data_IF_683194375586
#
_entry.id   IF_683194375586
#
_cell.length_a   1.000
_cell.length_b   1.000
_cell.length_c   1.000
_cell.angle_alpha   90.00
_cell.angle_beta   90.00
_cell.angle_gamma   90.00
#
_symmetry.space_group_name_H-M   'P 1'
#
loop_
_entity.id
_entity.type
_entity.pdbx_description
1 polymer ?
#
# COMPACT_ATOMS: atom_id res chain seq x y z
N UNK A 1 60.83 -34.83 4.94
CA UNK A 1 59.50 -35.45 4.59
C UNK A 1 59.03 -34.90 5.37
N UNK A 2 58.43 -33.64 5.55
CA UNK A 2 56.83 -33.56 6.52
C UNK A 2 55.74 -33.95 5.69
N UNK A 3 55.35 -34.79 6.39
CA UNK A 3 54.17 -35.60 6.03
C UNK A 3 52.83 -35.48 7.18
N UNK A 4 53.19 -35.01 8.02
CA UNK A 4 52.23 -34.65 9.40
C UNK A 4 52.16 -32.85 8.74
N UNK A 5 52.84 -32.21 8.66
CA UNK A 5 52.71 -30.86 8.25
C UNK A 5 51.37 -30.51 7.08
N UNK A 6 51.17 -31.42 6.36
CA UNK A 6 50.24 -31.57 4.91
C UNK A 6 49.17 -32.20 5.27
N UNK A 7 49.22 -33.00 6.35
CA UNK A 7 47.47 -33.32 6.47
C UNK A 7 46.90 -32.58 7.39
N UNK A 8 47.61 -32.02 8.58
CA UNK A 8 46.85 -30.88 8.98
C UNK A 8 46.75 -29.28 8.40
N UNK A 9 47.30 -28.82 7.24
CA UNK A 9 46.64 -28.42 6.31
C UNK A 9 45.59 -28.48 5.44
N UNK A 10 45.24 -29.66 4.92
CA UNK A 10 44.01 -29.96 4.56
C UNK A 10 42.93 -30.53 5.11
N UNK A 11 43.16 -30.63 6.23
CA UNK A 11 41.84 -30.71 7.55
C UNK A 11 41.62 -29.70 7.72
N UNK A 12 42.38 -28.88 7.96
CA UNK A 12 41.85 -27.36 8.05
C UNK A 12 41.48 -26.56 7.11
N UNK A 13 41.68 -26.70 5.92
CA UNK A 13 40.13 -26.06 4.23
C UNK A 13 39.55 -26.82 4.39
N UNK A 14 39.12 -28.50 4.93
CA UNK A 14 37.87 -29.01 4.71
C UNK A 14 37.49 -28.23 5.79
N UNK A 15 37.71 -28.79 6.97
CA UNK A 15 37.19 -28.08 8.33
C UNK A 15 36.61 -26.15 7.83
N UNK A 16 37.44 -25.43 7.32
CA UNK A 16 37.16 -24.28 6.98
C UNK A 16 36.09 -24.17 5.47
N UNK A 17 36.30 -25.36 4.55
CA UNK A 17 35.01 -25.10 3.76
C UNK A 17 34.05 -25.48 4.42
N UNK A 18 33.70 -26.82 5.45
CA UNK A 18 32.56 -27.08 5.90
C UNK A 18 31.90 -26.23 6.69
N UNK A 19 32.96 -24.99 7.38
CA UNK A 19 32.14 -23.68 7.88
C UNK A 19 31.46 -22.80 7.14
N UNK A 20 32.27 -22.82 6.05
CA UNK A 20 31.48 -21.86 4.53
C UNK A 20 30.04 -22.40 4.52
N UNK A 21 30.00 -23.63 3.98
CA UNK A 21 28.87 -24.76 3.89
C UNK A 21 27.63 -24.65 4.70
N UNK A 22 28.21 -24.28 5.87
CA UNK A 22 26.96 -24.46 7.10
C UNK A 22 26.25 -23.07 7.05
N UNK A 23 27.55 -21.72 6.99
CA UNK A 23 27.30 -20.53 7.22
C UNK A 23 26.04 -19.86 5.68
N UNK A 24 26.35 -20.68 4.49
CA UNK A 24 25.38 -20.80 3.41
C UNK A 24 24.18 -21.46 3.61
N UNK A 25 24.64 -22.64 3.98
CA UNK A 25 22.62 -23.42 4.60
C UNK A 25 21.72 -22.70 5.30
N UNK A 26 22.89 -22.06 6.94
CA UNK A 26 21.62 -20.98 7.00
C UNK A 26 21.08 -19.71 6.97
N UNK A 27 22.19 -19.44 5.96
CA UNK A 27 21.65 -18.09 5.09
C UNK A 27 20.63 -18.28 4.34
N UNK A 28 20.13 -19.83 3.53
CA UNK A 28 19.64 -19.94 2.74
C UNK A 28 18.37 -20.52 3.30
N UNK A 29 18.55 -21.09 4.31
CA UNK A 29 17.15 -21.31 5.28
C UNK A 29 16.52 -20.08 6.02
N UNK A 30 17.27 -19.38 6.53
CA UNK A 30 16.83 -18.04 7.07
C UNK A 30 15.96 -17.57 5.89
N UNK A 31 16.74 -17.08 4.86
CA UNK A 31 16.05 -16.11 3.86
C UNK A 31 14.90 -16.86 2.87
N UNK A 32 14.68 -18.13 2.92
CA UNK A 32 13.66 -18.83 2.74
C UNK A 32 12.46 -18.30 3.76
N UNK A 33 12.65 -18.44 4.77
CA UNK A 33 11.49 -17.95 5.77
C UNK A 33 11.59 -16.77 6.10
N UNK A 34 12.22 -16.07 5.82
CA UNK A 34 11.97 -14.42 5.45
C UNK A 34 11.04 -14.31 4.45
N UNK A 35 11.32 -14.81 3.30
CA UNK A 35 10.57 -14.87 1.66
C UNK A 35 9.65 -15.33 2.04
N UNK A 36 9.05 -16.69 2.89
CA UNK A 36 7.92 -17.01 3.00
C UNK A 36 6.84 -15.75 4.31
N UNK A 37 7.74 -15.45 4.91
CA UNK A 37 7.10 -14.44 5.98
C UNK A 37 6.28 -13.14 5.20
N UNK A 38 6.69 -12.56 4.26
CA UNK A 38 6.57 -11.58 3.46
C UNK A 38 5.39 -11.91 2.28
N UNK A 39 5.55 -13.29 2.09
CA UNK A 39 4.41 -13.94 1.19
C UNK A 39 3.44 -13.93 2.17
N UNK A 40 3.07 -14.20 3.33
CA UNK A 40 2.23 -14.38 4.15
C UNK A 40 1.63 -12.84 4.42
N UNK A 41 2.52 -11.79 4.40
CA UNK A 41 1.95 -10.30 4.46
C UNK A 41 0.99 -10.21 2.83
N UNK A 42 1.76 -10.26 2.38
CA UNK A 42 0.53 -10.47 0.74
C UNK A 42 -0.29 -10.95 1.09
N UNK A 43 -0.35 -11.96 1.35
CA UNK A 43 -1.87 -13.00 1.54
C UNK A 43 -2.73 -12.77 2.24
N UNK A 44 -2.08 -11.63 3.35
CA UNK A 44 -3.25 -11.64 4.68
C UNK A 44 -4.17 -10.40 4.11
N UNK A 45 -3.18 -9.26 3.06
CA UNK A 45 -3.59 -8.19 2.42
C UNK A 45 -4.64 -8.49 1.62
N UNK A 46 -4.30 -9.41 0.95
CA UNK A 46 -5.21 -10.54 -0.40
C UNK A 46 -7.00 -10.87 0.19
N UNK A 47 -6.76 -11.62 1.47
CA UNK A 47 -7.80 -11.81 1.96
C UNK A 47 -8.40 -10.92 2.49
N UNK A 48 -8.11 -9.55 3.14
CA UNK A 48 -8.72 -8.39 4.08
C UNK A 48 -9.83 -8.02 2.84
N UNK A 49 -8.64 -7.32 1.15
CA UNK A 49 -9.29 -7.33 0.24
C UNK A 49 -10.42 -8.23 -0.08
N UNK A 50 -10.25 -9.40 -0.69
CA UNK A 50 -11.14 -10.43 -1.06
C UNK A 50 -12.21 -10.27 -0.05
N UNK A 51 -12.49 -9.89 1.17
CA UNK A 51 -14.10 -9.66 2.07
C UNK A 51 -14.23 -8.38 1.73
N UNK A 52 -14.22 -7.50 1.76
CA UNK A 52 -14.87 -5.95 1.05
C UNK A 52 -15.02 -6.32 -0.98
N UNK A 53 -14.60 -6.90 -1.61
CA UNK A 53 -14.66 -6.79 -2.91
C UNK A 53 -16.15 -6.69 -3.46
N UNK A 54 -17.47 -7.64 -2.14
CA UNK A 54 -18.92 -7.86 -2.29
C UNK A 54 -19.77 -6.11 -2.15
N UNK A 55 -19.32 -5.43 -1.65
CA UNK A 55 -20.17 -3.91 -1.00
C UNK A 55 -19.11 -2.86 -1.94
N UNK A 56 -20.04 -1.98 -2.76
CA UNK A 56 -19.52 -0.74 -3.41
C UNK A 56 -19.01 0.32 -2.38
N UNK A 57 -19.87 0.34 -1.33
CA UNK A 57 -19.24 1.41 0.10
C UNK A 57 -17.84 1.17 0.66
N UNK A 58 -17.47 -0.07 0.18
CA UNK A 58 -15.80 -0.20 0.89
C UNK A 58 -15.14 0.43 -0.35
N UNK A 59 -15.08 0.93 -1.41
CA UNK A 59 -14.12 1.21 -1.99
C UNK A 59 -13.33 2.29 -1.84
N UNK A 60 -13.08 3.02 -1.05
CA UNK A 60 -12.07 3.92 -0.33
C UNK A 60 -11.15 3.02 0.56
N UNK A 61 -11.65 2.19 1.37
CA UNK A 61 -11.00 1.11 1.94
C UNK A 61 -10.06 0.05 1.14
N UNK A 62 -10.53 -0.47 0.06
CA UNK A 62 -10.14 -1.08 -0.88
C UNK A 62 -9.18 -0.44 -1.72
N UNK A 63 -9.39 0.89 -1.78
CA UNK A 63 -7.95 1.69 -2.93
C UNK A 63 -7.00 1.35 -1.72
N UNK A 64 -7.40 1.77 -0.08
CA UNK A 64 -5.93 1.98 0.60
C UNK A 64 -5.55 0.59 0.70
N UNK A 65 -6.23 -0.54 0.85
CA UNK A 65 -5.58 -2.15 0.89
C UNK A 65 -4.68 -2.24 -0.34
N UNK A 66 -5.20 -1.94 -1.46
CA UNK A 66 -4.93 -1.87 -2.77
C UNK A 66 -3.26 -1.71 -2.72
N UNK A 67 -3.29 0.13 -2.30
CA UNK A 67 -1.78 0.13 -1.88
C UNK A 67 -0.66 -0.71 -0.83
N UNK A 68 -1.55 -0.66 -0.09
CA UNK A 68 -0.90 -2.10 1.09
C UNK A 68 -0.24 -3.08 0.58
N UNK A 69 -1.43 -3.67 -0.43
CA UNK A 69 -0.90 -5.04 -1.20
C UNK A 69 0.50 -5.05 -2.04
N UNK A 70 0.32 -3.72 -2.88
CA UNK A 70 1.59 -3.52 -3.56
C UNK A 70 2.61 -3.10 -2.78
N UNK A 71 2.69 -2.51 -2.02
CA UNK A 71 3.92 -2.19 -0.81
C UNK A 71 4.34 -3.87 -0.32
N UNK A 72 3.40 -4.64 -0.02
CA UNK A 72 3.75 -6.41 0.52
C UNK A 72 4.41 -6.69 -0.62
N UNK A 73 3.84 -6.63 -1.55
CA UNK A 73 4.27 -7.63 -2.61
C UNK A 73 5.57 -7.09 -3.12
N UNK A 74 5.96 -5.90 -3.16
CA UNK A 74 7.35 -5.19 -3.48
C UNK A 74 8.49 -5.74 -2.45
N UNK A 75 8.19 -5.69 -1.23
CA UNK A 75 9.03 -6.48 0.28
C UNK A 75 8.91 -7.92 -0.20
N UNK A 76 7.99 -8.39 -0.77
CA UNK A 76 8.03 -9.98 -1.05
C UNK A 76 8.86 -10.27 -2.04
N UNK A 77 9.03 -9.51 -3.38
CA UNK A 77 9.81 -9.58 -4.76
C UNK A 77 11.46 -9.15 -4.06
N UNK A 78 11.16 -8.34 -3.49
CA UNK A 78 12.74 -7.87 -3.05
C UNK A 78 13.45 -9.41 -2.14
N UNK A 79 13.02 -9.98 -1.27
CA UNK A 79 13.07 -10.79 -0.32
C UNK A 79 13.30 -11.78 -1.07
N UNK A 80 12.36 -12.34 -2.29
CA UNK A 80 12.66 -13.35 -3.36
C UNK A 80 14.22 -12.84 -4.06
N UNK A 81 14.32 -11.67 -4.77
CA UNK A 81 15.38 -11.66 -5.37
C UNK A 81 16.84 -12.02 -4.96
N UNK A 82 16.64 -11.80 -3.12
CA UNK A 82 17.98 -11.80 -2.16
C UNK A 82 18.28 -13.57 -2.50
N UNK A 83 16.61 -14.01 -2.18
CA UNK A 83 17.22 -15.65 -1.55
C UNK A 83 17.59 -16.33 -3.41
N UNK A 84 16.92 -15.82 -4.23
CA UNK A 84 17.68 -16.45 -5.68
C UNK A 84 18.68 -16.35 -5.73
N UNK A 85 19.06 -14.65 -5.24
CA UNK A 85 20.74 -15.06 -5.86
C UNK A 85 21.61 -15.50 -4.73
N UNK A 86 21.51 -16.02 -3.51
CA UNK A 86 22.09 -16.97 -2.52
C UNK A 86 21.86 -18.34 -3.01
N UNK A 87 20.75 -18.62 -4.12
CA UNK A 87 20.84 -20.45 -4.41
C UNK A 87 21.58 -20.09 -5.60
N UNK A 88 22.39 -21.96 -5.40
CA UNK A 88 22.99 -22.53 -6.43
C UNK A 88 22.74 -22.43 -7.66
N UNK A 89 22.50 -21.80 -8.83
CA UNK A 89 22.42 -21.68 -10.12
C UNK A 89 21.25 -22.94 -11.07
N UNK A 90 22.48 -24.12 -10.41
CA UNK A 90 22.30 -25.43 -11.18
C UNK A 90 21.45 -26.00 -10.61
N UNK A 91 20.99 -25.58 -8.97
CA UNK A 91 19.66 -26.26 -7.87
C UNK A 91 18.56 -26.65 -8.52
N UNK A 92 18.01 -27.55 -8.15
CA UNK A 92 16.26 -27.60 -8.73
C UNK A 92 15.57 -26.94 -7.51
N UNK A 93 15.90 -26.42 -6.29
CA UNK A 93 15.56 -25.13 -5.35
C UNK A 93 15.24 -23.88 -6.40
N UNK A 94 16.24 -23.55 -7.13
CA UNK A 94 16.43 -22.22 -7.67
C UNK A 94 15.34 -22.26 -9.03
N UNK A 95 15.54 -23.42 -9.89
CA UNK A 95 14.08 -23.39 -10.91
C UNK A 95 12.55 -23.52 -10.41
N UNK A 96 12.39 -24.39 -9.31
CA UNK A 96 11.06 -24.46 -8.68
C UNK A 96 10.83 -22.77 -8.43
N UNK A 97 11.49 -22.50 -7.54
CA UNK A 97 11.31 -20.71 -7.20
C UNK A 97 11.11 -20.16 -8.26
N UNK A 98 11.70 -20.25 -8.96
CA UNK A 98 11.27 -19.43 -9.95
C UNK A 98 10.07 -19.47 -11.02
N UNK A 99 9.33 -20.88 -10.90
CA UNK A 99 8.55 -21.34 -11.74
C UNK A 99 7.11 -20.90 -10.66
N UNK A 100 7.67 -21.21 -8.98
CA UNK A 100 6.75 -20.41 -8.07
C UNK A 100 6.61 -19.25 -8.04
N UNK A 101 7.57 -18.48 -8.71
CA UNK A 101 7.30 -16.83 -8.77
C UNK A 101 6.51 -16.14 -9.68
N UNK A 102 6.72 -16.87 -10.73
CA UNK A 102 6.20 -16.33 -12.20
C UNK A 102 4.18 -16.87 -11.91
N UNK A 103 4.58 -17.91 -11.48
CA UNK A 103 2.73 -18.37 -10.90
C UNK A 103 2.28 -17.10 -10.33
N UNK A 104 2.68 -17.41 -8.94
CA UNK A 104 2.24 -15.76 -8.16
C UNK A 104 2.36 -14.63 -8.64
N UNK A 105 3.23 -14.08 -9.71
CA UNK A 105 3.35 -12.95 -10.60
C UNK A 105 1.79 -13.29 -11.66
N UNK A 106 1.69 -13.96 -12.24
CA UNK A 106 0.04 -14.26 -12.66
C UNK A 106 -0.89 -13.74 -12.14
N UNK A 107 -0.81 -14.28 -10.69
CA UNK A 107 -1.92 -14.25 -9.61
C UNK A 107 -2.26 -12.76 -9.38
N UNK A 108 -0.93 -12.13 -8.91
CA UNK A 108 -1.10 -11.01 -8.84
C UNK A 108 -1.36 -10.20 -9.80
N UNK A 109 -1.28 -10.11 -11.13
CA UNK A 109 -1.67 -9.24 -12.17
C UNK A 109 -3.37 -9.13 -12.34
N UNK A 110 -3.96 -10.80 -12.05
CA UNK A 110 -5.44 -11.12 -12.39
C UNK A 110 -5.89 -10.48 -11.22
N UNK A 111 -5.16 -10.49 -9.95
CA UNK A 111 -5.95 -9.75 -8.68
C UNK A 111 -5.52 -8.27 -8.94
N UNK A 112 -4.84 -7.51 -9.52
CA UNK A 112 -5.10 -6.58 -9.15
C UNK A 112 -5.94 -5.85 -10.15
N UNK A 113 -6.04 -6.14 -11.87
CA UNK A 113 -7.19 -6.18 -12.48
C UNK A 113 -9.04 -6.70 -11.88
N UNK A 114 -8.95 -7.35 -10.88
CA UNK A 114 -9.95 -7.64 -10.17
C UNK A 114 -10.35 -6.43 -9.74
N UNK A 115 -9.25 -5.75 -8.65
CA UNK A 115 -9.32 -4.56 -8.01
C UNK A 115 -9.68 -3.33 -8.70
N UNK A 116 -9.64 -3.66 -9.63
CA UNK A 116 -9.67 -2.03 -10.75
C UNK A 116 -11.18 -2.47 -11.37
N UNK A 117 -11.62 -3.58 -11.70
CA UNK A 117 -12.65 -3.77 -12.19
C UNK A 117 -14.08 -3.29 -10.83
N UNK A 118 -13.59 -3.63 -9.87
CA UNK A 118 -14.19 -3.46 -8.76
C UNK A 118 -14.42 -1.80 -8.59
N UNK A 119 -13.17 -1.52 -8.45
CA UNK A 119 -13.38 0.24 -7.68
C UNK A 119 -14.14 0.99 -9.28
N UNK A 120 -13.63 0.40 -10.75
CA UNK A 120 -14.75 1.32 -11.97
C UNK A 120 -16.44 0.93 -11.38
N UNK A 121 -16.55 -0.40 -10.83
CA UNK A 121 -17.97 -0.38 -10.95
C UNK A 121 -18.74 -0.10 -9.67
N UNK A 122 -17.72 0.35 -8.58
CA UNK A 122 -18.15 1.32 -7.32
C UNK A 122 -18.39 2.64 -8.10
N UNK A 123 -17.53 3.17 -8.91
CA UNK A 123 -17.48 4.50 -9.61
C UNK A 123 -18.84 4.52 -9.89
N UNK A 124 -19.17 3.61 -10.85
CA UNK A 124 -20.15 3.62 -12.12
C UNK A 124 -21.73 4.04 -10.79
N UNK A 125 -21.47 2.98 -10.02
CA UNK A 125 -22.68 2.88 -9.00
C UNK A 125 -23.13 4.07 -8.28
N UNK A 126 -22.09 4.63 -8.05
CA UNK A 126 -21.95 6.46 -7.10
C UNK A 126 -22.70 7.50 -7.75
N UNK A 127 -21.86 7.36 -9.31
CA UNK A 127 -22.40 8.35 -10.41
C UNK A 127 -23.95 7.90 -10.45
N UNK A 128 -24.46 6.75 -10.81
CA UNK A 128 -26.24 6.56 -10.92
C UNK A 128 -26.67 7.18 -10.18
N UNK A 129 -26.37 6.74 -8.52
CA UNK A 129 -27.35 7.22 -7.30
C UNK A 129 -26.84 8.66 -7.60
N UNK A 130 -26.09 9.73 -7.44
CA UNK A 130 -25.74 10.83 -7.89
C UNK A 130 -26.62 11.22 -8.94
N UNK A 131 -27.13 10.99 -9.91
CA UNK A 131 -27.38 11.67 -11.20
C UNK A 131 -28.83 11.14 -10.47
N UNK A 132 -29.55 10.22 -10.25
CA UNK A 132 -30.93 10.28 -9.88
C UNK A 132 -31.27 10.66 -8.70
N UNK A 133 -30.52 11.30 -7.83
CA UNK A 133 -30.93 12.39 -6.69
C UNK A 133 -31.06 13.75 -7.35
N UNK A 134 -29.95 13.98 -8.52
CA UNK A 134 -29.98 14.95 -9.42
C UNK A 134 -31.29 15.67 -9.56
N UNK A 135 -32.06 14.37 -10.53
CA UNK A 135 -33.03 14.20 -11.47
C UNK A 135 -34.30 14.82 -10.36
N UNK A 136 -34.42 13.93 -9.17
CA UNK A 136 -35.29 14.45 -8.10
C UNK A 136 -35.17 15.61 -7.12
N UNK A 137 -34.25 16.36 -7.35
CA UNK A 137 -33.96 17.56 -6.74
C UNK A 137 -34.55 18.76 -7.89
N UNK A 138 -34.38 18.16 -9.28
CA UNK A 138 -35.01 19.16 -10.13
C UNK A 138 -36.59 19.12 -10.60
N UNK A 139 -36.95 18.08 -10.33
CA UNK A 139 -38.31 17.71 -10.11
C UNK A 139 -39.56 18.77 -9.01
N UNK A 140 -38.34 19.43 -8.28
CA UNK A 140 -38.99 20.12 -7.06
C UNK A 140 -38.90 21.61 -7.21
N UNK A 141 -38.30 22.07 -8.72
CA UNK A 141 -38.58 23.53 -8.71
C UNK A 141 -39.43 23.85 -9.69
N UNK A 142 -40.92 24.07 -8.90
CA UNK A 142 -42.44 24.35 -10.07
C UNK A 142 -41.93 25.50 -10.36
N UNK A 143 -42.36 25.72 -11.61
CA UNK A 143 -42.45 27.77 -12.30
C UNK A 143 -43.57 27.73 -12.00
N UNK A 144 -43.85 28.21 -11.03
CA UNK A 144 -45.00 29.73 -10.57
C UNK A 144 -44.79 29.89 -9.82
N UNK A 145 -44.15 31.04 -9.32
CA UNK A 145 -45.00 32.20 -8.31
C UNK A 145 -44.68 33.73 -8.58
N UNK A 146 -45.24 34.60 -9.59
CA UNK A 146 -44.73 35.78 -9.65
C UNK A 146 -44.42 36.46 -8.81
N UNK A 147 -43.40 37.42 -9.82
CA UNK A 147 -42.67 38.58 -9.79
C UNK A 147 -43.05 39.55 -8.16
N UNK A 148 -42.61 40.00 -7.39
CA UNK A 148 -42.63 41.32 -6.78
C UNK A 148 -41.18 42.06 -6.63
N UNK A 149 -41.39 43.30 -7.49
CA UNK A 149 -40.77 44.48 -7.10
C UNK A 149 -39.24 44.90 -5.92
N UNK A 150 -38.66 45.22 -6.95
CA UNK A 150 -37.37 46.14 -5.79
C UNK A 150 -38.14 47.44 -5.23
N UNK A 151 -37.59 47.13 -3.83
CA UNK A 151 -37.34 48.48 -3.43
C UNK A 151 -36.32 48.24 -2.15
N UNK A 152 -35.34 49.28 -2.94
CA UNK A 152 -34.20 50.32 -2.43
C UNK A 152 -34.96 50.76 -0.95
N UNK A 153 -34.52 50.69 0.12
CA UNK A 153 -34.12 51.43 1.36
C UNK A 153 -32.74 51.56 1.58
N UNK A 154 -32.32 52.83 1.19
CA UNK A 154 -31.06 53.57 2.13
C UNK A 154 -32.25 53.89 3.61
N UNK A 155 -31.32 53.70 4.71
CA UNK A 155 -31.02 55.05 5.66
C UNK A 155 -29.99 54.70 6.80
N UNK A 156 -29.05 55.46 6.87
CA UNK A 156 -27.74 55.85 7.79
C UNK A 156 -28.01 56.34 9.53
N UNK A 157 -27.15 55.73 10.29
CA UNK A 157 -26.99 56.28 11.64
C UNK A 157 -26.60 55.12 12.54
N UNK A 158 -26.35 54.74 12.95
CA UNK A 158 -24.60 55.16 13.18
C UNK A 158 -24.33 54.96 14.80
N UNK A 159 -23.47 53.93 15.84
CA UNK A 159 -22.60 54.13 16.87
C UNK A 159 -21.31 53.46 16.49
N UNK A 160 -20.17 54.89 16.49
CA UNK A 160 -18.90 54.63 16.48
C UNK A 160 -18.30 53.89 17.89
N UNK A 161 -17.81 52.72 17.66
CA UNK A 161 -16.38 52.56 18.75
C UNK A 161 -15.43 51.95 17.78
N UNK A 162 -14.44 52.20 17.65
CA UNK A 162 -13.29 52.50 17.75
C UNK A 162 -12.50 51.04 18.24
N UNK A 163 -11.45 50.22 17.41
CA UNK A 163 -10.15 50.14 17.35
C UNK A 163 -9.70 48.88 17.08
N UNK A 164 -8.30 49.06 15.95
CA UNK A 164 -7.59 47.98 15.59
C UNK A 164 -7.23 46.51 15.37
N UNK A 165 -7.77 45.90 14.50
CA UNK A 165 -6.45 46.19 13.31
C UNK A 165 -5.51 45.87 14.04
N UNK A 166 -5.03 44.50 13.62
CA UNK A 166 -3.88 43.88 12.99
C UNK A 166 -3.30 42.52 13.09
N UNK A 167 -3.10 41.73 12.54
CA UNK A 167 -2.54 40.70 12.14
C UNK A 167 -1.66 40.00 12.96
N UNK A 168 -1.95 38.30 12.73
CA UNK A 168 -1.03 37.73 12.85
C UNK A 168 0.24 37.57 13.42
N UNK A 169 0.46 37.74 14.86
CA UNK A 169 1.95 37.41 15.79
C UNK A 169 2.08 37.27 17.04
N UNK A 170 1.30 35.86 17.00
CA UNK A 170 1.77 35.48 18.37
C UNK A 170 1.91 33.85 18.60
N UNK A 171 2.32 32.84 17.53
CA UNK A 171 3.01 32.24 17.51
C UNK A 171 3.87 31.70 18.08
N UNK A 172 4.93 33.13 18.76
CA UNK A 172 6.37 32.73 19.02
C UNK A 172 6.38 33.72 20.78
N UNK A 173 5.88 32.46 21.47
CA UNK A 173 6.33 32.71 22.91
C UNK A 173 5.51 31.42 23.74
N UNK A 174 5.74 30.22 23.07
CA UNK A 174 5.39 28.88 23.88
C UNK A 174 6.46 27.80 23.57
N UNK A 175 7.68 28.67 23.33
CA UNK A 175 9.10 27.86 23.77
C UNK A 175 9.79 27.82 24.59
N UNK A 176 9.57 29.22 25.44
CA UNK A 176 10.38 29.71 26.87
C UNK A 176 9.25 30.35 27.87
N UNK A 177 9.12 29.24 29.10
CA UNK A 177 9.15 28.66 30.12
C UNK A 177 7.88 28.59 31.09
N UNK A 178 8.66 27.57 31.75
CA UNK A 178 8.72 26.76 32.74
C UNK A 178 7.45 25.66 32.05
#
# INVERSE_FOLDING_TARGET
MDWANRNTKWSQRERMQQVSDDVLAEKVYSSKRTRAGYLGAVTRVRGKIETLLNDPTNAETVRTLSQQYDNSWKTFVESHNYYVSILGSDSQEFYHTLQQFDQLHLEKIAFVQKISGYLLDAATYFNEIIMDNSHLRREHISPYTESVESYRSNSSRGSKHSSSSVVLEKRAQAVKAN
#
